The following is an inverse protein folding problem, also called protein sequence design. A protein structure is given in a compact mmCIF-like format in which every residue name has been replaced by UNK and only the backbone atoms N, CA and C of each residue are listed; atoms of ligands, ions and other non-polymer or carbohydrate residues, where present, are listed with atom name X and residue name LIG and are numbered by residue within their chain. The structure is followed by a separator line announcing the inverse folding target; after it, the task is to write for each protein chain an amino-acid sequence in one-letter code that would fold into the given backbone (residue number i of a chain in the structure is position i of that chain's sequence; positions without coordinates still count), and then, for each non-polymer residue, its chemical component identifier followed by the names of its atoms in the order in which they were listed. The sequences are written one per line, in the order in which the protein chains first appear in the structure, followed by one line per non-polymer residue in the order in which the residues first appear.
data_IF_200583007061
#
_entry.id   IF_200583007061
#
_cell.length_a   1.000
_cell.length_b   1.000
_cell.length_c   1.000
_cell.angle_alpha   90.00
_cell.angle_beta   90.00
_cell.angle_gamma   90.00
#
_symmetry.space_group_name_H-M   'P 1'
#
loop_
_entity.id
_entity.type
_entity.pdbx_description
1 polymer ?
#
# COMPACT_ATOMS: atom_id res chain seq x y z
N UNK A 1 8.48 -12.84 -5.81
CA UNK A 1 8.54 -11.47 -6.34
C UNK A 1 7.63 -10.86 -6.88
N UNK A 2 6.24 -11.26 -6.00
CA UNK A 2 5.24 -10.45 -7.03
C UNK A 2 4.28 -9.27 -5.45
N UNK A 3 4.79 -9.26 -4.47
CA UNK A 3 4.45 -8.20 -3.31
C UNK A 3 4.40 -7.07 -3.51
N UNK A 4 5.03 -6.69 -4.65
CA UNK A 4 5.97 -4.74 -4.46
C UNK A 4 4.48 -4.28 -5.59
N UNK A 5 3.95 -4.91 -6.35
CA UNK A 5 2.85 -4.98 -7.63
C UNK A 5 1.05 -4.42 -7.14
N UNK A 6 1.10 -5.28 -5.96
CA UNK A 6 -0.05 -4.59 -5.10
C UNK A 6 -0.10 -3.12 -4.94
N UNK A 7 1.40 -3.08 -4.53
CA UNK A 7 1.07 -1.75 -4.09
C UNK A 7 1.26 -0.88 -5.09
N UNK A 8 1.80 -0.76 -5.80
CA UNK A 8 2.02 0.17 -7.48
C UNK A 8 0.54 0.68 -7.92
N UNK A 9 -0.44 -0.22 -7.68
CA UNK A 9 -1.71 -0.07 -8.38
C UNK A 9 -2.96 1.07 -7.52
N UNK A 10 -2.46 1.17 -6.06
CA UNK A 10 -3.50 2.16 -5.48
C UNK A 10 -3.40 3.59 -5.56
N UNK A 11 -2.29 4.13 -5.95
CA UNK A 11 -1.31 5.58 -6.06
C UNK A 11 -1.98 5.73 -8.06
N UNK A 12 -3.50 6.15 -7.86
CA UNK A 12 -4.21 6.50 -8.73
C UNK A 12 -3.36 8.53 -8.93
N UNK A 13 -2.53 8.87 -9.71
CA UNK A 13 -2.00 9.73 -9.97
C UNK A 13 -3.12 10.81 -10.70
N UNK A 14 -3.99 11.07 -10.35
CA UNK A 14 -4.66 12.43 -11.12
C UNK A 14 -4.46 13.93 -10.39
N UNK A 15 -3.22 14.13 -10.55
CA UNK A 15 -2.81 14.99 -9.83
C UNK A 15 -1.29 15.64 -11.21
N UNK A 16 -1.91 15.52 -12.37
CA UNK A 16 -0.99 16.38 -13.24
C UNK A 16 -1.16 17.77 -13.46
N UNK A 17 -0.43 18.18 -11.86
CA UNK A 17 -0.52 20.18 -12.52
C UNK A 17 0.65 20.27 -13.60
N UNK A 18 0.09 20.54 -15.12
CA UNK A 18 1.47 20.61 -15.67
C UNK A 18 1.79 22.26 -15.77
N UNK A 19 2.73 21.95 -14.72
CA UNK A 19 3.37 23.18 -14.58
C UNK A 19 4.46 23.30 -15.44
N UNK A 20 4.73 22.67 -16.32
CA UNK A 20 5.88 22.37 -17.78
C UNK A 20 6.23 23.83 -18.34
N UNK A 21 5.28 24.66 -18.59
CA UNK A 21 5.77 25.98 -18.66
C UNK A 21 6.84 26.74 -17.85
N UNK A 22 7.29 26.61 -16.60
CA UNK A 22 8.14 27.56 -15.48
C UNK A 22 9.71 26.71 -15.96
N UNK A 23 9.62 25.47 -16.58
CA UNK A 23 11.00 24.79 -16.47
C UNK A 23 11.41 23.63 -15.36
N UNK A 24 10.21 23.56 -14.52
CA UNK A 24 9.83 22.97 -12.91
C UNK A 24 9.47 21.45 -13.55
N UNK A 25 9.86 20.57 -12.71
CA UNK A 25 10.13 18.94 -12.94
C UNK A 25 9.42 18.45 -12.03
N UNK A 26 8.34 18.46 -11.20
CA UNK A 26 8.08 17.96 -9.94
C UNK A 26 7.78 16.30 -10.23
N UNK A 27 7.68 15.33 -9.15
CA UNK A 27 7.55 14.13 -9.10
C UNK A 27 7.63 13.69 -7.12
N UNK A 28 6.58 12.99 -7.38
CA UNK A 28 6.38 11.95 -6.34
C UNK A 28 7.57 11.27 -5.69
N UNK A 29 8.04 11.34 -4.79
CA UNK A 29 9.11 10.23 -4.25
C UNK A 29 9.05 9.53 -3.30
N UNK A 30 8.78 8.35 -3.15
CA UNK A 30 8.82 7.56 -1.77
C UNK A 30 10.02 6.94 -1.34
N UNK A 31 10.10 6.70 -0.18
CA UNK A 31 11.54 6.73 0.43
C UNK A 31 11.80 5.07 0.26
N UNK A 32 12.44 4.79 -0.20
CA UNK A 32 12.95 3.32 -0.63
C UNK A 32 14.17 2.36 -0.49
N UNK A 33 14.80 3.43 0.66
CA UNK A 33 15.80 2.93 1.62
C UNK A 33 15.80 1.32 2.10
N UNK A 34 16.81 0.43 2.16
CA UNK A 34 16.50 -0.97 2.91
C UNK A 34 15.94 -1.05 4.32
N UNK A 35 16.58 -0.04 4.76
CA UNK A 35 15.87 0.49 6.70
C UNK A 35 14.32 0.63 6.18
N UNK A 36 13.57 1.29 5.04
CA UNK A 36 12.39 1.73 5.53
C UNK A 36 11.73 0.70 4.55
N UNK A 37 12.08 0.11 3.59
CA UNK A 37 11.43 -1.18 3.22
C UNK A 37 11.39 -1.79 4.32
N UNK A 38 12.54 -2.74 5.05
CA UNK A 38 12.10 -3.68 5.78
C UNK A 38 11.10 -3.42 6.92
N UNK A 39 10.90 -1.65 7.17
CA UNK A 39 9.82 -1.31 8.18
C UNK A 39 8.81 -1.70 7.85
N UNK A 40 8.21 -1.03 6.10
CA UNK A 40 7.32 -1.56 5.42
C UNK A 40 6.67 -2.74 5.19
N UNK A 41 7.74 -3.78 5.05
CA UNK A 41 7.61 -5.33 5.00
C UNK A 41 6.97 -5.61 6.13
N UNK A 42 7.26 -5.24 7.35
CA UNK A 42 7.03 -5.54 8.77
C UNK A 42 5.33 -5.14 8.91
N UNK A 43 5.45 -3.89 8.45
CA UNK A 43 4.10 -3.27 8.40
C UNK A 43 3.03 -4.07 7.26
N UNK A 44 3.38 -4.57 6.51
CA UNK A 44 2.40 -4.99 5.55
C UNK A 44 2.06 -6.28 6.18
N UNK A 45 2.96 -7.21 6.64
CA UNK A 45 2.70 -8.81 7.27
C UNK A 45 1.88 -8.01 8.62
N UNK A 46 1.92 -7.58 9.07
CA UNK A 46 1.47 -7.27 10.66
C UNK A 46 -0.06 -6.63 10.12
N UNK A 47 -0.04 -6.18 8.92
CA UNK A 47 -1.17 -5.50 8.14
C UNK A 47 -2.43 -7.23 7.88
N UNK A 48 -1.43 -7.85 7.08
CA UNK A 48 -2.15 -9.24 7.16
C UNK A 48 -2.36 -10.07 7.89
N UNK A 49 -1.61 -10.11 8.94
CA UNK A 49 -2.18 -11.25 10.46
C UNK A 49 -3.47 -10.68 10.68
N UNK A 50 -4.04 -9.00 10.73
CA UNK A 50 -4.75 -8.66 11.37
C UNK A 50 -5.46 -9.08 10.72
N UNK A 51 -5.66 -8.66 9.19
CA UNK A 51 -6.77 -9.36 8.02
C UNK A 51 -7.31 -10.73 8.64
N UNK A 52 -6.69 -11.64 8.94
CA UNK A 52 -6.09 -12.86 8.85
C UNK A 52 -6.96 -13.54 10.61
N UNK A 53 -6.71 -12.92 11.58
CA UNK A 53 -7.71 -13.01 12.51
C UNK A 53 -8.92 -12.38 12.96
N UNK A 54 -9.49 -11.10 12.14
CA UNK A 54 -10.24 -10.77 11.66
C UNK A 54 -11.55 -12.10 11.28
N UNK A 55 -10.70 -12.18 9.91
CA UNK A 55 -11.66 -13.44 9.23
C UNK A 55 -12.29 -14.74 9.92
N UNK A 56 -10.82 -15.09 10.98
CA UNK A 56 -10.89 -16.44 11.63
C UNK A 56 -12.15 -15.80 12.64
N UNK A 57 -12.14 -14.87 13.29
CA UNK A 57 -12.89 -14.43 14.37
C UNK A 57 -14.41 -14.04 13.61
N UNK A 58 -14.43 -14.16 12.63
CA UNK A 58 -16.44 -13.78 12.14
C UNK A 58 -16.59 -15.36 11.57
N UNK A 59 -17.86 -15.54 12.28
CA UNK A 59 -18.59 -17.02 11.87
C UNK A 59 -19.11 -17.04 10.83
N UNK A 60 -19.39 -16.05 10.27
CA UNK A 60 -19.87 -16.35 9.00
C UNK A 60 -18.84 -16.84 7.89
N UNK A 61 -17.69 -16.78 8.14
CA UNK A 61 -16.46 -17.28 7.52
C UNK A 61 -16.13 -18.69 7.67
N UNK A 62 -16.89 -19.22 8.72
CA UNK A 62 -16.58 -20.91 8.96
C UNK A 62 -15.96 -21.82 7.73
N UNK A 63 -17.09 -21.83 6.59
CA UNK A 63 -16.86 -22.59 5.86
C UNK A 63 -16.03 -21.82 4.50
N UNK A 64 -15.47 -21.05 4.78
CA UNK A 64 -14.41 -20.44 3.60
C UNK A 64 -12.79 -20.34 3.70
N UNK A 65 -12.19 -21.55 2.87
CA UNK A 65 -10.89 -21.50 2.65
C UNK A 65 -10.52 -20.67 2.43
N UNK A 66 -9.27 -19.61 2.63
CA UNK A 66 -8.12 -18.67 2.21
C UNK A 66 -7.04 -19.33 1.42
N UNK A 67 -7.14 -21.09 1.10
CA UNK A 67 -5.74 -21.09 0.29
C UNK A 67 -5.99 -21.00 -1.03
N UNK A 68 -4.98 -20.27 -1.79
CA UNK A 68 -5.31 -19.86 -2.80
C UNK A 68 -4.58 -20.64 -3.83
N UNK A 69 -4.89 -21.21 -5.06
CA UNK A 69 -4.03 -22.42 -6.10
C UNK A 69 -3.79 -21.62 -6.97
N UNK A 70 -2.63 -20.55 -6.84
CA UNK A 70 -2.06 -19.86 -7.72
C UNK A 70 -0.96 -20.41 -8.75
N UNK A 71 -1.11 -20.42 -9.53
CA UNK A 71 0.17 -21.05 -11.00
C UNK A 71 0.53 -19.96 -11.48
N UNK A 72 1.82 -19.54 -11.72
CA UNK A 72 1.98 -19.15 -13.17
C UNK A 72 2.46 -19.77 -14.26
N UNK A 73 2.12 -20.71 -14.33
CA UNK A 73 2.74 -21.91 -15.28
C UNK A 73 1.59 -22.89 -15.77
N UNK A 74 0.95 -22.96 -14.73
CA UNK A 74 -0.21 -24.21 -14.71
C UNK A 74 -1.08 -24.31 -14.73
N UNK A 75 -2.17 -24.83 -14.34
CA UNK A 75 -3.75 -25.02 -14.48
C UNK A 75 -4.15 -24.36 -13.08
N UNK A 76 -3.52 -24.05 -12.23
CA UNK A 76 -3.89 -23.10 -11.21
C UNK A 76 -4.48 -21.55 -11.61
N UNK A 77 -5.14 -20.89 -10.73
CA UNK A 77 -5.94 -19.61 -10.34
C UNK A 77 -4.05 -18.83 -11.14
N UNK A 78 -4.57 -17.69 -12.03
CA UNK A 78 -3.82 -16.34 -12.37
C UNK A 78 -3.82 -15.40 -11.10
N UNK A 79 -4.96 -15.69 -10.55
CA UNK A 79 -5.20 -14.06 -9.62
C UNK A 79 -6.39 -15.41 -8.48
N UNK A 80 -5.87 -14.88 -7.23
CA UNK A 80 -6.60 -15.01 -5.50
C UNK A 80 -7.94 -14.66 -6.27
N UNK A 81 -9.06 -15.75 -6.40
CA UNK A 81 -10.45 -15.59 -6.09
C UNK A 81 -10.95 -15.10 -5.07
N UNK A 82 -10.45 -14.90 -3.96
CA UNK A 82 -11.18 -15.04 -2.69
C UNK A 82 -10.38 -13.99 -2.06
N UNK A 83 -9.37 -12.89 -2.74
CA UNK A 83 -8.48 -12.28 -2.18
C UNK A 83 -9.64 -11.42 -1.90
N UNK A 84 -10.62 -11.06 -2.44
CA UNK A 84 -11.65 -9.58 -1.84
C UNK A 84 -12.41 -9.73 -0.26
N UNK A 85 -12.30 -11.47 -0.13
CA UNK A 85 -13.01 -11.54 0.97
C UNK A 85 -11.88 -11.05 2.31
N UNK A 86 -10.54 -11.75 2.12
CA UNK A 86 -9.63 -11.37 3.29
C UNK A 86 -9.48 -9.46 2.99
N UNK A 87 -9.70 -8.87 1.51
CA UNK A 87 -9.60 -7.40 1.74
C UNK A 87 -10.35 -6.76 2.51
N UNK A 88 -11.63 -6.92 2.83
CA UNK A 88 -12.55 -6.97 3.59
C UNK A 88 -12.19 -7.33 5.08
N UNK A 89 -11.74 -7.85 5.61
CA UNK A 89 -11.13 -7.77 6.82
C UNK A 89 -9.90 -6.68 6.88
N UNK A 90 -9.66 -6.49 5.85
CA UNK A 90 -8.30 -5.56 5.84
C UNK A 90 -8.58 -3.93 5.73
N UNK A 91 -9.22 -4.01 4.77
CA UNK A 91 -10.01 -2.49 4.93
C UNK A 91 -10.56 -1.93 5.81
N UNK A 92 -10.83 -0.46 6.10
CA UNK A 92 -11.39 0.31 7.00
C UNK A 92 -10.65 0.22 8.13
N UNK A 93 -9.23 -0.44 8.84
CA UNK A 93 -8.88 -1.08 10.13
C UNK A 93 -8.00 0.26 10.24
N UNK A 94 -7.98 0.38 11.94
CA UNK A 94 -6.97 0.89 12.54
C UNK A 94 -6.30 0.08 13.31
N UNK A 95 -4.79 -0.15 13.27
CA UNK A 95 -4.33 -0.71 13.52
C UNK A 95 -2.88 -0.01 14.06
N UNK A 96 -3.04 -0.07 15.74
CA UNK A 96 -2.00 0.63 16.55
C UNK A 96 -0.61 0.20 16.37
N UNK A 97 0.37 0.97 16.19
CA UNK A 97 1.36 0.50 15.62
C UNK A 97 2.41 1.22 16.88
N UNK A 98 3.48 0.33 17.45
CA UNK A 98 4.39 0.35 18.90
C UNK A 98 5.47 1.54 17.94
N UNK A 99 5.50 2.74 19.10
CA UNK A 99 6.58 3.93 18.49
C UNK A 99 8.00 3.09 18.37
N UNK A 100 8.53 4.14 17.32
CA UNK A 100 8.39 5.18 16.18
C UNK A 100 6.91 4.94 15.06
N UNK A 101 6.58 3.73 14.78
CA UNK A 101 5.88 3.36 14.00
C UNK A 101 4.18 3.72 14.00
N UNK A 102 4.26 4.86 13.12
CA UNK A 102 2.63 5.37 13.76
C UNK A 102 1.56 4.46 13.11
N UNK A 103 -0.07 5.06 13.48
CA UNK A 103 -0.94 3.55 13.74
C UNK A 103 -1.05 3.64 12.04
N UNK A 104 -1.80 2.52 11.86
CA UNK A 104 -2.18 2.16 10.39
C UNK A 104 -3.64 1.92 9.98
N UNK A 105 -4.12 3.21 9.01
CA UNK A 105 -5.30 3.59 9.06
C UNK A 105 -5.60 3.28 7.07
N UNK A 106 -6.45 2.54 7.24
CA UNK A 106 -7.33 2.20 5.31
C UNK A 106 -8.48 3.00 5.15
N UNK A 107 -8.43 3.35 4.01
CA UNK A 107 -10.05 4.38 3.37
C UNK A 107 -10.56 2.46 3.22
N UNK A 108 -11.82 3.06 2.88
CA UNK A 108 -12.55 1.92 2.45
C UNK A 108 -12.51 1.13 1.25
N UNK A 109 -11.46 1.93 0.60
CA UNK A 109 -11.23 1.56 -1.32
C UNK A 109 -9.82 0.77 -0.86
N UNK A 110 -9.41 0.60 0.05
CA UNK A 110 -8.34 -0.07 0.52
C UNK A 110 -6.63 0.91 0.55
N UNK A 111 -6.69 2.40 0.22
CA UNK A 111 -5.93 3.13 0.30
C UNK A 111 -5.50 3.52 1.69
N UNK A 112 -4.34 3.68 1.76
CA UNK A 112 -3.55 4.07 3.09
C UNK A 112 -4.25 5.37 3.43
N UNK A 113 -4.45 5.81 4.91
CA UNK A 113 -4.71 7.13 4.98
C UNK A 113 -3.50 7.66 6.29
N UNK A 114 -3.58 8.86 5.73
CA UNK A 114 -2.52 9.66 6.60
C UNK A 114 -1.11 9.57 5.75
N UNK A 115 -0.83 9.16 4.87
CA UNK A 115 0.39 9.09 3.77
C UNK A 115 1.24 10.14 3.33
N UNK A 116 2.19 10.08 3.84
CA UNK A 116 3.28 11.11 3.75
C UNK A 116 4.21 10.90 2.18
N UNK A 117 3.97 12.32 1.49
CA UNK A 117 4.07 12.06 0.10
C UNK A 117 5.31 13.08 0.30
N UNK A 118 6.46 12.62 -0.26
CA UNK A 118 7.21 13.86 -0.72
C UNK A 118 7.47 14.55 -1.77
N UNK A 119 7.61 15.73 -2.24
CA UNK A 119 7.02 16.15 -3.86
C UNK A 119 8.55 16.76 -3.80
N UNK A 120 9.22 16.17 -4.47
CA UNK A 120 10.22 17.04 -5.03
C UNK A 120 10.44 17.33 -6.65
N UNK A 121 11.21 18.48 -7.18
CA UNK A 121 11.79 18.92 -7.89
C UNK A 121 13.09 18.67 -8.33
N UNK A 122 12.93 18.54 -9.65
CA UNK A 122 14.24 18.23 -10.64
C UNK A 122 15.24 19.57 -11.06
N UNK A 123 15.92 19.43 -10.37
CA UNK A 123 16.86 20.89 -10.80
C UNK A 123 18.46 20.35 -11.33
N UNK A 124 18.61 20.95 -12.48
CA UNK A 124 19.98 20.63 -13.07
C UNK A 124 20.66 19.16 -13.09
N UNK A 125 19.90 18.44 -13.16
CA UNK A 125 20.13 16.75 -12.62
C UNK A 125 20.00 15.99 -11.62
N UNK A 126 19.67 17.12 -10.12
CA UNK A 126 19.20 16.84 -8.69
C UNK A 126 17.86 16.75 -8.59
N UNK A 127 17.57 16.00 -7.71
CA UNK A 127 16.06 16.03 -7.26
C UNK A 127 16.35 16.75 -5.89
N UNK A 128 15.40 17.67 -5.68
CA UNK A 128 15.29 18.81 -4.77
C UNK A 128 14.12 18.73 -3.80
N UNK A 129 13.80 18.25 -2.47
CA UNK A 129 12.57 18.20 -1.79
C UNK A 129 11.83 19.09 -2.00
N UNK A 130 10.62 19.47 -2.55
CA UNK A 130 10.16 20.99 -2.11
C UNK A 130 9.20 20.99 -1.09
N UNK A 131 8.33 20.08 -0.87
CA UNK A 131 7.52 19.85 0.13
C UNK A 131 7.17 18.33 0.43
N UNK A 132 6.65 18.22 1.54
CA UNK A 132 5.72 17.28 1.74
C UNK A 132 4.24 17.74 2.20
N UNK A 133 3.66 16.61 1.43
CA UNK A 133 2.07 16.94 1.34
C UNK A 133 1.81 15.74 2.68
N UNK A 134 0.86 15.80 3.45
CA UNK A 134 -0.18 14.33 3.96
C UNK A 134 -1.40 14.27 2.98
N UNK A 135 -1.95 13.00 2.38
CA UNK A 135 -2.85 12.42 1.79
C UNK A 135 -3.84 11.92 3.07
N UNK A 136 -5.28 12.69 3.28
CA UNK A 136 -6.21 12.43 3.70
C UNK A 136 -7.12 11.24 3.38
#
# INVERSE_FOLDING_TARGET
MQVVTIWLVFLKPHLSLDLSKSGMKIRIYINVTTDRLNVEVERAVNIFAHGLESFYADSKNSNISLSPTLSCNGNGQSRWNRGDVIFRHMRGVSISAKPPSRPIAFNLDGTLKDVEIHVMNLKQDRWEQVGIVWHL
#
